data_IF_033783900048
#
_entry.id   IF_033783900048
#
_cell.length_a   1.000
_cell.length_b   1.000
_cell.length_c   1.000
_cell.angle_alpha   90.00
_cell.angle_beta   90.00
_cell.angle_gamma   90.00
#
_symmetry.space_group_name_H-M   'P 1'
#
loop_
_entity.id
_entity.type
_entity.pdbx_description
1 polymer ?
#
# COMPACT_ATOMS: atom_id res chain seq x y z
N UNK A 1 -9.49 15.02 -27.50
CA UNK A 1 -9.07 15.84 -26.73
C UNK A 1 -9.65 16.12 -25.00
N UNK A 2 -10.53 16.21 -25.01
CA UNK A 2 -11.33 15.98 -23.60
C UNK A 2 -10.56 14.73 -23.10
N UNK A 3 -10.87 13.69 -23.57
CA UNK A 3 -10.40 12.24 -23.06
C UNK A 3 -8.92 12.18 -22.30
N UNK A 4 -8.11 12.87 -23.20
CA UNK A 4 -6.73 13.42 -22.83
C UNK A 4 -6.32 14.17 -21.28
N UNK A 5 -7.07 15.06 -21.35
CA UNK A 5 -6.81 16.05 -19.88
C UNK A 5 -7.66 15.16 -18.65
N UNK A 6 -8.68 14.65 -19.00
CA UNK A 6 -9.17 13.30 -18.15
C UNK A 6 -8.41 12.26 -17.17
N UNK A 7 -7.67 11.58 -18.12
CA UNK A 7 -6.38 10.91 -18.28
C UNK A 7 -5.94 11.21 -17.20
N UNK A 8 -5.17 12.91 -17.85
CA UNK A 8 -3.97 13.22 -16.85
C UNK A 8 -4.22 13.63 -15.76
N UNK A 9 -5.50 14.08 -15.53
CA UNK A 9 -5.97 14.77 -14.05
C UNK A 9 -6.11 13.71 -13.34
N UNK A 10 -6.72 12.72 -13.94
CA UNK A 10 -6.82 11.13 -12.66
C UNK A 10 -5.02 11.19 -12.50
N UNK A 11 -4.72 10.85 -12.99
CA UNK A 11 -3.21 10.35 -13.01
C UNK A 11 -2.33 11.17 -11.83
N UNK A 12 -2.44 12.64 -12.14
CA UNK A 12 -2.20 13.66 -11.20
C UNK A 12 -2.45 13.39 -9.49
N UNK A 13 -3.96 13.25 -9.58
CA UNK A 13 -4.58 13.32 -8.22
C UNK A 13 -4.19 11.46 -7.46
N UNK A 14 -4.41 10.85 -8.29
CA UNK A 14 -3.81 9.42 -7.79
C UNK A 14 -2.53 9.00 -7.62
N UNK A 15 -1.57 10.10 -8.07
CA UNK A 15 -0.26 10.03 -8.17
C UNK A 15 0.45 10.77 -6.90
N UNK A 16 -0.43 11.54 -6.84
CA UNK A 16 0.10 13.13 -5.62
C UNK A 16 0.38 12.85 -4.19
N UNK A 17 -0.24 11.57 -4.07
CA UNK A 17 -0.13 11.28 -2.49
C UNK A 17 1.32 10.39 -2.21
N UNK A 18 1.86 9.65 -3.54
CA UNK A 18 3.06 8.87 -3.64
C UNK A 18 4.05 10.15 -3.77
N UNK A 19 3.85 10.99 -3.86
CA UNK A 19 4.99 11.97 -4.16
C UNK A 19 5.44 12.50 -2.49
N UNK A 20 4.49 12.68 -1.13
CA UNK A 20 4.78 13.01 -0.18
C UNK A 20 5.50 12.39 0.53
N UNK A 21 6.15 12.33 1.44
CA UNK A 21 6.87 12.02 2.66
C UNK A 21 5.99 10.98 3.22
N UNK A 22 6.51 9.51 3.59
CA UNK A 22 6.01 8.89 4.49
C UNK A 22 5.55 9.34 6.05
N UNK A 23 6.80 10.15 6.39
CA UNK A 23 6.37 11.13 7.79
C UNK A 23 5.50 12.27 7.80
N UNK A 24 5.62 12.82 6.66
CA UNK A 24 4.30 13.78 6.56
C UNK A 24 2.97 12.94 6.31
N UNK A 25 2.74 12.22 5.66
CA UNK A 25 1.97 10.98 4.98
C UNK A 25 1.26 10.40 6.81
N UNK A 26 2.07 9.94 7.23
CA UNK A 26 2.08 9.97 8.93
C UNK A 26 1.45 10.95 9.73
N UNK A 27 1.84 11.71 9.95
CA UNK A 27 1.21 13.10 10.46
C UNK A 27 -0.11 13.33 10.45
N UNK A 28 -0.32 13.65 8.81
CA UNK A 28 -1.51 13.57 8.03
C UNK A 28 -3.13 12.95 8.83
N UNK A 29 -2.48 11.71 8.41
CA UNK A 29 -3.45 10.49 8.54
C UNK A 29 -3.54 10.71 10.31
N UNK A 30 -2.95 10.77 11.22
CA UNK A 30 -2.89 11.14 12.84
C UNK A 30 -4.22 11.80 12.88
N UNK A 31 -3.90 13.02 12.18
CA UNK A 31 -5.18 13.94 12.36
C UNK A 31 -6.34 13.95 11.62
N UNK A 32 -6.24 12.97 10.90
CA UNK A 32 -7.72 12.43 10.52
C UNK A 32 -8.05 11.29 11.19
N UNK A 33 -7.60 10.90 12.08
CA UNK A 33 -8.15 9.49 12.98
C UNK A 33 -7.98 9.74 14.23
N UNK A 34 -7.79 11.38 13.98
CA UNK A 34 -8.15 12.29 15.58
C UNK A 34 -9.55 11.63 16.47
N UNK A 35 -9.30 11.30 17.82
CA UNK A 35 -10.81 10.82 18.03
C UNK A 35 -11.66 12.27 18.32
N UNK A 36 -11.06 12.98 18.83
CA UNK A 36 -12.03 14.43 18.91
C UNK A 36 -11.61 14.98 17.97
N UNK A 37 -10.63 15.79 16.94
CA UNK A 37 -10.82 16.79 16.20
C UNK A 37 -10.61 15.76 15.04
N UNK A 38 -10.82 14.96 14.75
CA UNK A 38 -10.72 13.83 13.09
C UNK A 38 -11.67 13.91 12.39
N UNK A 39 -11.17 13.94 11.38
CA UNK A 39 -12.30 14.30 9.96
C UNK A 39 -13.31 13.19 9.76
N UNK A 40 -12.26 11.90 10.05
CA UNK A 40 -13.15 10.87 9.98
C UNK A 40 -14.54 10.33 11.09
N UNK A 41 -14.17 10.98 12.44
CA UNK A 41 -15.20 10.50 13.34
C UNK A 41 -16.41 11.30 12.89
N UNK A 42 -15.59 13.00 12.63
CA UNK A 42 -16.37 14.24 12.19
C UNK A 42 -17.49 13.89 11.02
N UNK A 43 -16.96 13.52 9.97
CA UNK A 43 -18.13 12.83 8.64
C UNK A 43 -18.67 11.17 9.44
N UNK A 44 -18.70 10.23 10.33
CA UNK A 44 -19.42 9.69 10.97
C UNK A 44 -20.57 10.81 12.05
N UNK A 45 -20.27 11.59 12.08
CA UNK A 45 -21.57 12.37 12.95
C UNK A 45 -22.59 13.00 12.37
N UNK A 46 -21.50 13.26 10.95
CA UNK A 46 -22.79 14.03 10.20
C UNK A 46 -23.55 12.66 9.40
N UNK A 47 -22.74 11.69 9.13
CA UNK A 47 -24.18 10.95 8.53
C UNK A 47 -24.93 9.88 9.64
N UNK A 48 -25.11 10.52 10.89
CA UNK A 48 -25.52 9.84 11.84
C UNK A 48 -24.77 8.46 12.22
N UNK A 49 -23.57 7.96 11.91
CA UNK A 49 -22.95 6.95 12.49
C UNK A 49 -22.20 7.34 13.63
N UNK A 50 -22.97 8.15 14.59
CA UNK A 50 -22.04 8.28 15.96
C UNK A 50 -21.35 6.98 16.92
N UNK A 51 -22.21 6.07 16.59
CA UNK A 51 -21.75 4.67 17.23
C UNK A 51 -20.86 3.89 16.40
N UNK A 52 -20.21 4.04 15.56
CA UNK A 52 -19.04 3.71 14.81
C UNK A 52 -17.31 4.81 14.63
N UNK A 53 -17.81 5.33 16.10
CA UNK A 53 -17.06 6.34 16.48
C UNK A 53 -15.74 5.49 17.35
N UNK A 54 -14.51 5.52 17.03
CA UNK A 54 -13.62 5.34 17.94
C UNK A 54 -12.13 5.91 18.10
N UNK A 55 -11.71 5.40 18.97
CA UNK A 55 -10.24 6.29 19.00
C UNK A 55 -8.91 5.26 18.41
N UNK A 56 -9.32 5.45 17.49
CA UNK A 56 -8.74 4.57 15.99
C UNK A 56 -7.59 4.42 16.31
N UNK A 57 -6.39 5.13 16.59
CA UNK A 57 -5.02 4.75 16.59
C UNK A 57 -4.99 4.39 18.46
N UNK A 58 -5.71 4.47 19.01
CA UNK A 58 -5.65 4.55 20.57
C UNK A 58 -6.16 3.01 21.11
N UNK A 59 -6.78 2.29 20.13
CA UNK A 59 -7.54 1.03 20.08
C UNK A 59 -6.54 -0.37 19.41
N UNK A 60 -6.28 -1.08 20.22
CA UNK A 60 -5.31 -2.05 19.79
C UNK A 60 -6.24 -3.17 18.39
N UNK A 61 -7.04 -2.67 18.38
CA UNK A 61 -8.15 -3.81 16.87
C UNK A 61 -7.62 -2.66 15.65
N UNK A 62 -8.02 -1.76 15.76
CA UNK A 62 -7.98 -0.44 14.55
C UNK A 62 -6.63 -0.05 14.21
N UNK A 63 -5.92 0.54 15.72
CA UNK A 63 -4.61 0.65 15.26
C UNK A 63 -3.82 0.68 14.39
N UNK A 64 -3.45 -0.74 13.52
CA UNK A 64 -2.58 -1.29 12.81
C UNK A 64 -3.68 -1.31 10.85
N UNK A 65 -5.12 -1.43 11.45
CA UNK A 65 -5.84 -1.01 9.81
C UNK A 65 -5.28 0.14 9.62
N UNK A 66 -5.29 1.35 11.06
CA UNK A 66 -5.00 2.63 9.99
C UNK A 66 -3.92 3.14 9.61
N UNK A 67 -3.07 2.44 9.83
CA UNK A 67 -1.67 2.42 9.08
C UNK A 67 -1.17 1.47 8.01
N UNK A 68 -2.22 0.22 7.83
CA UNK A 68 -2.36 -0.13 6.58
C UNK A 68 -3.33 0.82 5.58
N UNK A 69 -4.39 1.36 6.24
CA UNK A 69 -5.19 2.30 5.39
C UNK A 69 -4.31 3.23 4.93
N UNK A 70 -3.43 3.98 5.60
CA UNK A 70 -2.36 5.19 5.17
C UNK A 70 -1.25 4.81 4.42
N UNK A 71 -0.74 3.90 4.44
CA UNK A 71 0.17 3.28 3.20
C UNK A 71 -0.36 2.36 2.28
N UNK A 72 -1.85 2.09 1.99
CA UNK A 72 -2.63 1.76 0.79
C UNK A 72 -2.44 2.90 0.02
N UNK A 73 -3.23 3.85 0.69
CA UNK A 73 -3.59 5.36 0.34
C UNK A 73 -1.99 5.66 -0.59
N UNK A 74 -1.27 5.79 -0.19
CA UNK A 74 0.04 6.02 -0.48
C UNK A 74 0.86 5.61 -1.35
N UNK A 75 0.48 4.25 -1.73
CA UNK A 75 1.14 3.27 -2.37
C UNK A 75 0.23 3.39 -3.99
N UNK A 76 -1.38 3.59 -3.60
CA UNK A 76 -2.05 3.39 -4.97
C UNK A 76 -1.16 4.04 -5.93
N UNK A 77 -1.31 5.23 -5.91
CA UNK A 77 -0.81 5.80 -7.24
C UNK A 77 0.60 5.55 -7.63
N UNK A 78 1.77 4.93 -6.98
CA UNK A 78 2.58 4.64 -7.75
C UNK A 78 2.34 3.29 -8.64
N UNK A 79 1.84 2.13 -7.65
CA UNK A 79 1.67 1.10 -8.53
C UNK A 79 0.24 1.19 -10.01
N UNK A 80 -0.51 2.09 -9.39
CA UNK A 80 -1.38 2.44 -10.60
C UNK A 80 -0.45 3.14 -11.67
N UNK A 81 0.63 4.13 -11.34
CA UNK A 81 1.52 4.46 -13.12
C UNK A 81 2.31 3.41 -13.34
N UNK A 82 2.85 2.12 -12.67
CA UNK A 82 3.26 1.24 -13.47
C UNK A 82 2.39 0.15 -14.34
N UNK A 83 1.35 -0.15 -13.38
CA UNK A 83 0.38 -0.90 -14.62
C UNK A 83 -0.36 0.09 -15.64
N UNK A 84 -0.54 1.50 -15.58
CA UNK A 84 -0.67 2.32 -16.58
C UNK A 84 0.27 1.83 -17.90
N UNK A 85 1.33 2.03 -17.34
CA UNK A 85 2.61 2.08 -18.53
C UNK A 85 2.53 0.46 -18.70
N UNK A 86 2.39 -0.19 -18.10
CA UNK A 86 2.68 -2.07 -18.72
C UNK A 86 1.33 -1.49 -19.90
N UNK A 87 -0.28 -1.12 -19.36
CA UNK A 87 -0.84 -1.20 -20.37
C UNK A 87 -0.76 -0.75 -21.64
N UNK A 88 0.22 0.60 -21.69
CA UNK A 88 0.57 1.45 -22.52
C UNK A 88 1.35 0.79 -23.95
N UNK A 89 1.50 -0.19 -23.42
CA UNK A 89 2.82 -1.30 -23.89
C UNK A 89 2.28 -2.42 -24.54
N UNK A 90 0.81 -2.75 -24.42
CA UNK A 90 0.30 -3.70 -25.41
C UNK A 90 -0.04 -3.35 -26.67
N UNK A 91 0.49 -3.70 -27.45
CA UNK A 91 -0.19 -3.51 -29.07
C UNK A 91 -1.65 -3.27 -29.30
N UNK A 92 -1.97 -2.17 -29.89
CA UNK A 92 -3.57 -1.74 -30.34
C UNK A 92 -4.20 -2.70 -31.37
N UNK A 93 -2.62 -3.47 -31.76
CA UNK A 93 -3.86 -4.25 -32.71
C UNK A 93 -4.21 -5.63 -32.05
N UNK A 94 -3.27 -5.63 -31.40
CA UNK A 94 -4.09 -7.19 -29.96
C UNK A 94 -5.86 -6.47 -29.64
N UNK A 95 -5.95 -5.91 -29.58
CA UNK A 95 -7.22 -4.95 -29.05
C UNK A 95 -8.41 -4.77 -30.29
N UNK A 96 -8.05 -4.01 -31.04
CA UNK A 96 -8.41 -3.99 -32.44
C UNK A 96 -8.99 -5.87 -33.29
N UNK A 97 -8.05 -6.82 -32.94
CA UNK A 97 -8.02 -7.82 -33.60
C UNK A 97 -9.60 -8.52 -32.79
N UNK A 98 -9.03 -8.78 -30.89
CA UNK A 98 -10.39 -8.72 -30.27
C UNK A 98 -11.60 -7.94 -30.53
N UNK A 99 -11.73 -7.04 -31.33
CA UNK A 99 -12.80 -6.10 -31.46
C UNK A 99 -13.61 -6.75 -32.54
N UNK A 100 -13.06 -7.23 -34.01
CA UNK A 100 -13.46 -7.92 -34.81
C UNK A 100 -13.66 -9.48 -34.33
N UNK A 101 -13.44 -9.51 -33.39
CA UNK A 101 -13.88 -11.46 -33.21
C UNK A 101 -15.34 -10.57 -32.42
N UNK A 102 -15.60 -9.64 -31.85
CA UNK A 102 -17.01 -9.02 -31.09
C UNK A 102 -16.56 -9.24 -29.57
N UNK A 103 -15.59 -8.80 -29.23
CA UNK A 103 -15.03 -8.97 -27.78
C UNK A 103 -15.50 -7.82 -27.65
N UNK A 104 -16.64 -7.78 -25.79
CA UNK A 104 -16.88 -6.57 -25.46
C UNK A 104 -15.78 -5.97 -24.49
N UNK A 105 -15.76 -4.90 -23.91
CA UNK A 105 -14.86 -3.78 -22.93
C UNK A 105 -14.42 -4.88 -21.83
N UNK A 106 -15.02 -5.61 -21.38
CA UNK A 106 -15.27 -6.24 -19.99
C UNK A 106 -14.28 -7.89 -20.56
N UNK A 107 -14.72 -8.64 -21.43
CA UNK A 107 -14.28 -9.57 -21.93
C UNK A 107 -12.53 -9.38 -22.41
N UNK A 108 -12.26 -7.88 -22.97
CA UNK A 108 -10.99 -7.63 -23.09
C UNK A 108 -10.14 -7.51 -22.28
N UNK A 109 -10.71 -6.77 -21.22
CA UNK A 109 -10.11 -6.62 -19.91
C UNK A 109 -9.93 -7.46 -18.99
N UNK A 110 -10.97 -8.82 -18.91
CA UNK A 110 -10.28 -10.05 -18.41
C UNK A 110 -9.81 -10.94 -18.84
N UNK A 111 -9.72 -11.22 -20.40
CA UNK A 111 -9.43 -12.18 -21.03
C UNK A 111 -7.81 -11.82 -21.99
N UNK A 112 -7.69 -10.57 -22.07
CA UNK A 112 -6.57 -10.05 -22.68
C UNK A 112 -5.64 -9.04 -21.74
N UNK A 113 -6.33 -8.18 -21.42
CA UNK A 113 -5.60 -7.28 -20.61
C UNK A 113 -5.04 -7.88 -19.30
N UNK A 114 -5.02 -8.42 -18.29
CA UNK A 114 -5.36 -8.99 -17.07
C UNK A 114 -4.02 -10.23 -17.28
N UNK A 115 -4.31 -11.26 -18.30
CA UNK A 115 -3.28 -12.22 -18.52
C UNK A 115 -1.84 -11.81 -19.04
N UNK A 116 -2.06 -10.59 -20.09
CA UNK A 116 -0.61 -10.07 -20.50
C UNK A 116 -0.16 -8.91 -19.72
N UNK A 117 -0.90 -8.94 -18.15
CA UNK A 117 -0.02 -7.85 -17.19
C UNK A 117 0.30 -8.81 -16.02
N UNK A 118 -0.07 -10.02 -16.46
CA UNK A 118 0.47 -10.99 -15.23
C UNK A 118 2.11 -10.71 -14.46
N UNK A 119 2.96 -10.78 -15.65
CA UNK A 119 4.24 -10.50 -15.72
C UNK A 119 4.39 -8.96 -14.63
N UNK A 120 3.87 -7.77 -15.34
CA UNK A 120 4.01 -6.95 -14.49
C UNK A 120 3.58 -6.77 -13.38
N UNK A 121 2.14 -7.25 -12.85
CA UNK A 121 1.41 -7.44 -11.41
C UNK A 121 2.23 -8.25 -10.41
N UNK A 122 3.06 -9.92 -11.34
CA UNK A 122 3.94 -10.29 -10.52
C UNK A 122 5.17 -9.38 -9.77
N UNK A 123 5.62 -8.45 -10.61
CA UNK A 123 7.04 -7.30 -10.37
C UNK A 123 6.73 -6.34 -9.00
N UNK A 124 5.46 -6.10 -9.68
CA UNK A 124 5.38 -4.89 -8.59
C UNK A 124 4.81 -5.53 -7.20
N UNK A 125 4.35 -6.70 -7.25
CA UNK A 125 3.82 -7.54 -5.76
C UNK A 125 5.10 -7.66 -5.34
N UNK A 126 6.31 -8.42 -5.84
CA UNK A 126 7.17 -8.62 -5.18
C UNK A 126 8.03 -7.11 -4.35
N UNK A 127 7.73 -6.36 -5.31
CA UNK A 127 8.11 -4.65 -4.95
C UNK A 127 7.47 -3.82 -3.71
N UNK A 128 6.23 -4.39 -3.92
CA UNK A 128 5.25 -3.95 -2.94
C UNK A 128 5.43 -4.72 -1.36
N UNK A 129 6.01 -6.06 -1.41
CA UNK A 129 6.15 -6.54 -0.07
C UNK A 129 7.94 -5.79 0.35
N UNK A 130 8.77 -6.00 -0.31
CA UNK A 130 9.70 -5.12 0.07
C UNK A 130 9.63 -3.53 0.32
N UNK A 131 8.85 -2.85 -0.07
CA UNK A 131 8.62 -1.68 0.42
C UNK A 131 7.84 -1.45 1.40
N UNK A 132 6.87 -2.54 1.60
CA UNK A 132 6.31 -2.45 2.86
C UNK A 132 6.73 -2.44 3.96
N UNK A 133 7.61 -3.42 4.15
CA UNK A 133 8.65 -3.76 5.71
C UNK A 133 9.09 -2.38 5.42
N UNK A 134 9.60 -1.52 4.89
CA UNK A 134 10.21 -0.51 5.08
C UNK A 134 9.63 0.58 5.65
N UNK A 135 8.25 0.89 4.87
CA UNK A 135 7.59 1.95 5.06
C UNK A 135 6.57 2.38 6.09
N UNK A 136 5.90 0.96 6.62
CA UNK A 136 5.15 0.43 7.50
C UNK A 136 6.09 0.73 8.90
N UNK A 137 7.60 0.89 9.06
CA UNK A 137 8.25 1.44 10.32
C UNK A 137 8.07 2.68 10.22
N UNK A 138 7.89 3.37 9.72
CA UNK A 138 7.96 5.25 9.61
C UNK A 138 6.86 4.90 9.55
N UNK A 139 5.50 4.71 9.83
CA UNK A 139 4.06 4.95 9.62
C UNK A 139 3.47 4.36 11.15
N UNK A 140 4.58 3.33 11.19
CA UNK A 140 3.71 2.98 12.78
C UNK A 140 4.54 3.71 13.94
N UNK A 141 5.81 3.91 13.82
CA UNK A 141 6.63 5.03 14.45
C UNK A 141 5.92 6.50 14.52
N UNK A 142 5.52 7.40 13.29
CA UNK A 142 4.78 8.55 13.61
C UNK A 142 3.53 8.52 13.66
N UNK A 143 2.72 7.49 13.45
CA UNK A 143 0.80 7.56 14.13
C UNK A 143 1.03 7.07 15.10
N UNK A 144 1.61 6.07 16.01
CA UNK A 144 1.39 5.53 17.36
C UNK A 144 2.47 5.20 18.35
N UNK A 145 3.82 5.23 17.64
CA UNK A 145 5.21 4.82 18.18
C UNK A 145 5.03 2.88 18.49
N UNK A 146 4.22 2.33 18.22
CA UNK A 146 4.04 1.23 18.06
C UNK A 146 3.09 0.45 18.70
N UNK A 147 1.89 1.67 19.58
CA UNK A 147 1.27 1.23 20.52
C UNK A 147 -0.31 1.39 20.04
N UNK A 148 -1.67 0.95 20.53
CA UNK A 148 -0.99 0.85 22.31
C UNK A 148 -0.60 -0.77 22.67
N UNK A 149 0.19 -1.14 23.79
CA UNK A 149 0.72 -2.09 24.09
C UNK A 149 0.99 -3.17 23.47
N UNK A 150 1.89 -2.39 22.53
CA UNK A 150 2.53 -2.81 20.94
C UNK A 150 1.60 -3.60 19.68
N UNK A 151 0.11 -3.04 19.84
CA UNK A 151 -0.82 -4.04 19.31
C UNK A 151 -0.21 -3.70 17.60
N UNK A 152 -0.11 -2.19 17.11
CA UNK A 152 0.44 -1.35 16.22
C UNK A 152 2.03 -1.62 15.62
N UNK A 153 2.44 -2.43 16.50
CA UNK A 153 4.28 -2.11 16.20
C UNK A 153 4.69 -3.27 15.25
N UNK A 154 5.45 -3.35 14.17
CA UNK A 154 5.71 -3.87 13.15
C UNK A 154 7.00 -4.53 13.46
N UNK A 155 7.56 -5.34 12.60
CA UNK A 155 8.74 -6.19 12.76
C UNK A 155 10.20 -4.89 13.23
N UNK A 156 10.29 -3.91 12.55
CA UNK A 156 11.09 -3.24 12.38
C UNK A 156 10.90 -2.44 13.47
N UNK A 157 9.39 -1.50 13.59
CA UNK A 157 9.29 -0.78 14.62
C UNK A 157 10.12 -1.82 16.08
N UNK A 158 9.48 -2.90 16.35
CA UNK A 158 9.75 -3.71 17.53
C UNK A 158 11.45 -4.00 17.56
N UNK A 159 12.36 -4.30 16.74
CA UNK A 159 13.84 -4.08 16.21
C UNK A 159 14.31 -2.84 16.61
N UNK A 160 13.70 -1.86 16.30
CA UNK A 160 14.30 -0.30 16.82
C UNK A 160 14.16 0.16 18.67
N UNK A 161 12.51 -0.43 18.77
CA UNK A 161 12.56 -0.28 20.35
C UNK A 161 13.22 -1.56 20.59
N UNK A 162 13.67 -2.45 20.69
CA UNK A 162 14.83 -3.00 21.52
C UNK A 162 16.41 -2.69 21.45
N UNK A 163 16.73 -2.28 20.38
CA UNK A 163 17.55 -1.77 20.35
C UNK A 163 17.96 -0.64 20.61
N UNK A 164 17.35 0.76 20.39
CA UNK A 164 17.41 2.30 20.35
C UNK A 164 17.01 2.74 21.57
N UNK A 165 15.57 1.82 22.08
CA UNK A 165 15.22 2.32 23.55
C UNK A 165 15.37 1.34 24.58
N UNK A 166 15.66 0.36 24.73
CA UNK A 166 16.14 -0.86 25.42
C UNK A 166 17.45 -0.93 25.32
N UNK A 167 18.18 -0.60 24.32
CA UNK A 167 20.19 -1.32 24.58
C UNK A 167 19.74 -2.42 24.25
N UNK A 168 18.94 -3.07 23.86
CA UNK A 168 19.12 -4.70 23.85
C UNK A 168 20.00 -4.89 22.30
N UNK A 169 21.09 -4.19 22.06
CA UNK A 169 21.49 -4.49 20.75
C UNK A 169 21.53 -5.84 20.29
N UNK A 170 21.98 -6.72 20.88
CA UNK A 170 22.30 -7.84 20.35
C UNK A 170 20.88 -8.55 20.05
N UNK A 171 19.61 -8.51 21.07
CA UNK A 171 18.27 -9.11 20.67
C UNK A 171 18.07 -8.23 19.22
N UNK A 172 18.48 -7.19 18.85
CA UNK A 172 17.61 -6.03 17.71
C UNK A 172 18.49 -6.56 16.78
N UNK A 173 19.89 -7.06 16.65
CA UNK A 173 20.53 -7.75 15.16
C UNK A 173 20.00 -8.85 15.59
N UNK A 174 19.54 -9.82 16.25
CA UNK A 174 18.98 -11.19 15.91
C UNK A 174 17.47 -10.75 15.20
N UNK A 175 16.56 -10.17 15.65
CA UNK A 175 15.33 -9.79 15.02
C UNK A 175 15.78 -9.15 13.62
N UNK A 176 16.79 -7.89 13.39
CA UNK A 176 16.88 -7.90 12.18
C UNK A 176 17.91 -8.71 11.08
N UNK A 177 18.52 -9.99 11.66
CA UNK A 177 18.14 -11.16 10.76
C UNK A 177 17.66 -11.91 10.51
N UNK A 178 16.67 -12.38 11.31
CA UNK A 178 15.10 -12.67 11.11
C UNK A 178 14.44 -12.11 9.53
N UNK A 179 14.38 -10.87 9.85
CA UNK A 179 13.64 -9.56 8.96
C UNK A 179 14.74 -9.70 7.50
N UNK A 180 16.36 -9.97 7.70
CA UNK A 180 16.41 -10.09 6.59
C UNK A 180 16.49 -11.50 5.67
N UNK A 181 16.16 -12.70 6.55
CA UNK A 181 16.21 -14.12 5.58
C UNK A 181 14.28 -13.86 5.26
N UNK A 182 13.43 -13.33 6.19
CA UNK A 182 11.85 -13.27 5.96
C UNK A 182 11.65 -12.75 4.70
N UNK A 183 12.81 -11.80 4.49
CA UNK A 183 12.39 -10.61 3.03
C UNK A 183 12.91 -11.29 2.09
N UNK A 184 14.38 -11.99 2.35
CA UNK A 184 14.65 -13.03 0.83
C UNK A 184 13.70 -14.10 0.65
N UNK A 185 13.06 -14.70 1.70
CA UNK A 185 12.23 -15.85 1.41
C UNK A 185 10.83 -15.36 1.24
N UNK A 186 10.55 -14.29 1.02
CA UNK A 186 9.48 -13.41 0.50
C UNK A 186 9.54 -13.48 -1.00
N UNK A 187 10.81 -12.96 -0.74
CA UNK A 187 10.88 -12.22 -2.53
C UNK A 187 11.45 -13.54 -3.36
N UNK A 188 12.01 -14.92 -2.99
CA UNK A 188 12.05 -16.21 -3.78
C UNK A 188 10.74 -16.77 -4.16
N UNK A 189 10.01 -16.87 -2.94
CA UNK A 189 8.78 -17.28 -3.60
C UNK A 189 7.63 -16.37 -4.34
N UNK A 190 8.13 -15.35 -4.17
CA UNK A 190 7.27 -14.41 -5.01
C UNK A 190 7.53 -14.65 -6.85
N UNK A 191 9.11 -14.54 -6.68
CA UNK A 191 9.57 -14.51 -8.19
C UNK A 191 9.10 -16.16 -8.20
N UNK A 192 9.24 -17.29 -7.56
CA UNK A 192 8.85 -18.39 -8.31
C UNK A 192 7.73 -18.47 -8.86
N UNK A 193 6.11 -17.99 -7.77
CA UNK A 193 5.01 -17.88 -8.19
C UNK A 193 4.77 -17.00 -9.61
N UNK A 194 5.23 -15.70 -9.72
CA UNK A 194 5.41 -15.39 -10.58
C UNK A 194 5.91 -15.72 -12.40
N UNK A 195 7.48 -16.82 -12.20
CA UNK A 195 7.82 -17.64 -13.42
C UNK A 195 7.06 -18.77 -13.93
N UNK A 196 6.83 -19.26 -12.82
CA UNK A 196 6.01 -20.53 -13.40
C UNK A 196 4.61 -20.58 -14.08
N UNK A 197 4.36 -19.72 -14.87
CA UNK A 197 3.49 -19.78 -15.64
C UNK A 197 3.70 -18.67 -16.99
N UNK A 198 4.85 -19.02 -17.17
CA UNK A 198 5.87 -19.29 -18.38
C UNK A 198 5.40 -20.17 -19.18
#
# INVERSE_FOLDING_TARGET
>A
QGQLKEKSFYRTVFFFPSIVSMTVVGIVWSFVFNPTRGILNHMLDLFHFSTWKHAWLGEGKTALWCIGAALVWQAIGYYMVMHVASIDGISQEVYEAASIDGATGVQKFFRITIPLLRRSIGTTYILSLSGTINLSFTLSNVMTGGGPNGASSVLLQYMYTQGMRNANFGYAMAIAMFTLILAIVLAMISKKVSSEKE
#
